data_IF_309791083576
#
_entry.id   IF_309791083576
#
_cell.length_a   1.000
_cell.length_b   1.000
_cell.length_c   1.000
_cell.angle_alpha   90.00
_cell.angle_beta   90.00
_cell.angle_gamma   90.00
#
_symmetry.space_group_name_H-M   'P 1'
#
loop_
_entity.id
_entity.type
_entity.pdbx_description
1 polymer ?
2 non-polymer ?
3 water ?
#
# COMPACT_ATOMS: atom_id res chain seq x y z
N UNK A 1 -14.89 17.61 -16.07
CA UNK A 1 -13.57 17.48 -16.68
C UNK A 1 -13.44 16.19 -17.49
N UNK A 2 -12.45 16.15 -18.38
CA UNK A 2 -12.28 14.95 -19.21
C UNK A 2 -11.77 13.78 -18.38
N UNK A 3 -12.27 12.59 -18.69
CA UNK A 3 -11.82 11.36 -18.04
C UNK A 3 -11.07 10.49 -19.05
N UNK A 4 -10.08 9.75 -18.56
CA UNK A 4 -9.41 8.73 -19.36
C UNK A 4 -8.86 7.66 -18.44
N UNK A 5 -8.95 6.40 -18.88
CA UNK A 5 -8.28 5.26 -18.26
C UNK A 5 -7.41 4.61 -19.33
N UNK A 6 -6.13 4.42 -19.03
CA UNK A 6 -5.22 3.67 -19.90
C UNK A 6 -4.88 2.37 -19.22
N UNK A 7 -5.10 1.25 -19.91
CA UNK A 7 -4.97 -0.06 -19.30
C UNK A 7 -3.72 -0.72 -19.88
N UNK A 8 -2.66 -0.83 -19.07
CA UNK A 8 -1.44 -1.47 -19.51
C UNK A 8 -1.33 -2.91 -19.06
N UNK A 9 -2.36 -3.45 -18.41
CA UNK A 9 -2.32 -4.82 -17.94
C UNK A 9 -3.27 -5.64 -18.78
N UNK A 10 -2.78 -6.77 -19.28
CA UNK A 10 -3.64 -7.69 -19.99
C UNK A 10 -4.73 -8.25 -19.10
N UNK A 11 -5.83 -8.66 -19.74
CA UNK A 11 -7.02 -9.12 -19.04
C UNK A 11 -6.74 -10.23 -18.03
N UNK A 12 -5.59 -10.89 -18.12
CA UNK A 12 -5.26 -12.01 -17.24
C UNK A 12 -4.11 -11.73 -16.28
N UNK A 13 -3.41 -10.60 -16.46
CA UNK A 13 -2.22 -10.26 -15.65
C UNK A 13 -2.45 -10.49 -14.16
N UNK A 14 -3.63 -10.18 -13.65
CA UNK A 14 -3.92 -10.42 -12.26
C UNK A 14 -3.81 -11.88 -11.87
N UNK A 15 -4.65 -12.72 -12.48
CA UNK A 15 -4.61 -14.14 -12.19
C UNK A 15 -3.26 -14.75 -12.55
N UNK A 16 -2.60 -14.24 -13.58
CA UNK A 16 -1.26 -14.73 -13.92
C UNK A 16 -0.29 -14.44 -12.80
N UNK A 17 -0.31 -13.21 -12.28
CA UNK A 17 0.57 -12.83 -11.19
C UNK A 17 0.26 -13.65 -9.95
N UNK A 18 -1.03 -13.87 -9.67
CA UNK A 18 -1.38 -14.73 -8.53
C UNK A 18 -0.79 -16.12 -8.70
N UNK A 19 -0.92 -16.68 -9.90
CA UNK A 19 -0.48 -18.05 -10.15
C UNK A 19 0.99 -18.23 -9.85
N UNK A 20 1.84 -17.25 -10.21
CA UNK A 20 3.27 -17.41 -9.95
C UNK A 20 3.65 -17.06 -8.50
N UNK A 21 2.95 -16.13 -7.85
CA UNK A 21 3.29 -15.81 -6.48
C UNK A 21 3.10 -17.02 -5.57
N UNK A 22 1.94 -17.68 -5.66
CA UNK A 22 1.74 -18.77 -4.71
C UNK A 22 2.52 -20.00 -5.14
N UNK A 23 2.73 -20.16 -6.45
CA UNK A 23 3.59 -21.24 -6.93
C UNK A 23 5.01 -21.08 -6.40
N UNK A 24 5.58 -19.89 -6.55
CA UNK A 24 6.91 -19.63 -6.02
C UNK A 24 6.89 -19.46 -4.49
N UNK A 25 5.86 -18.78 -3.97
CA UNK A 25 5.87 -18.46 -2.55
C UNK A 25 5.66 -19.66 -1.66
N UNK A 26 4.88 -20.64 -2.13
CA UNK A 26 4.66 -21.84 -1.33
C UNK A 26 5.81 -22.82 -1.40
N UNK A 27 6.86 -22.53 -2.18
CA UNK A 27 8.02 -23.42 -2.26
C UNK A 27 9.29 -22.78 -1.72
N UNK A 28 9.16 -21.65 -1.03
CA UNK A 28 10.23 -21.02 -0.29
C UNK A 28 10.28 -21.57 1.13
N UNK A 29 11.40 -21.30 1.81
CA UNK A 29 11.56 -21.62 3.23
C UNK A 29 12.05 -20.38 3.98
N UNK A 30 11.19 -19.72 4.77
CA UNK A 30 9.82 -20.16 4.98
C UNK A 30 8.93 -19.74 3.82
N UNK A 31 7.78 -20.40 3.67
CA UNK A 31 6.83 -20.01 2.64
C UNK A 31 6.39 -18.57 2.89
N UNK A 32 6.26 -17.81 1.81
CA UNK A 32 5.85 -16.42 1.95
C UNK A 32 4.97 -16.05 0.78
N UNK A 33 4.04 -15.13 1.04
CA UNK A 33 3.17 -14.62 0.01
C UNK A 33 3.17 -13.10 0.09
N UNK A 34 3.15 -12.40 -1.04
CA UNK A 34 3.06 -10.95 -0.99
C UNK A 34 1.73 -10.53 -0.36
N UNK A 35 1.69 -9.37 0.29
CA UNK A 35 0.42 -8.90 0.89
C UNK A 35 -0.56 -8.32 -0.11
N UNK A 36 -0.19 -8.15 -1.39
CA UNK A 36 -1.13 -7.57 -2.35
C UNK A 36 -2.39 -8.42 -2.48
N UNK A 37 -2.27 -9.73 -2.22
CA UNK A 37 -3.36 -10.66 -2.46
C UNK A 37 -4.38 -10.73 -1.35
N UNK A 38 -4.20 -9.97 -0.27
CA UNK A 38 -5.22 -9.88 0.77
C UNK A 38 -6.52 -9.28 0.24
N UNK A 39 -6.43 -8.43 -0.77
CA UNK A 39 -7.43 -7.39 -1.03
C UNK A 39 -8.41 -7.76 -2.15
N UNK A 40 -8.99 -8.95 -2.07
CA UNK A 40 -10.19 -9.25 -2.85
C UNK A 40 -11.35 -8.45 -2.26
N UNK A 41 -12.58 -8.79 -2.65
CA UNK A 41 -13.72 -7.98 -2.21
C UNK A 41 -13.93 -8.08 -0.71
N UNK A 42 -14.02 -9.31 -0.17
CA UNK A 42 -14.20 -9.42 1.27
C UNK A 42 -12.94 -8.96 2.01
N UNK A 43 -11.76 -9.07 1.37
CA UNK A 43 -10.55 -8.57 1.99
C UNK A 43 -10.55 -7.06 2.17
N UNK A 44 -11.06 -6.34 1.16
CA UNK A 44 -11.14 -4.88 1.27
C UNK A 44 -12.16 -4.46 2.30
N UNK A 45 -13.31 -5.14 2.36
CA UNK A 45 -14.27 -4.85 3.43
C UNK A 45 -13.64 -5.09 4.79
N UNK A 46 -12.81 -6.12 4.93
CA UNK A 46 -12.17 -6.40 6.22
C UNK A 46 -11.17 -5.31 6.58
N UNK A 47 -10.46 -4.78 5.59
CA UNK A 47 -9.45 -3.77 5.85
C UNK A 47 -10.11 -2.47 6.27
N UNK A 48 -11.16 -2.06 5.57
CA UNK A 48 -11.88 -0.86 5.96
C UNK A 48 -12.42 -0.99 7.38
N UNK A 49 -12.84 -2.18 7.78
CA UNK A 49 -13.12 -2.37 9.20
C UNK A 49 -11.85 -2.16 10.02
N UNK A 50 -10.71 -2.64 9.53
CA UNK A 50 -9.48 -2.54 10.33
C UNK A 50 -9.17 -1.08 10.61
N UNK A 51 -9.36 -0.22 9.60
CA UNK A 51 -9.04 1.20 9.74
C UNK A 51 -9.92 1.88 10.78
N UNK A 52 -11.08 1.32 11.08
CA UNK A 52 -11.94 1.90 12.11
C UNK A 52 -11.70 1.29 13.48
N UNK A 53 -10.74 0.38 13.61
CA UNK A 53 -10.53 -0.23 14.91
C UNK A 53 -9.78 0.74 15.82
N UNK A 54 -10.15 0.83 17.10
CA UNK A 54 -9.37 1.65 18.02
C UNK A 54 -7.88 1.36 17.93
N UNK A 55 -7.50 0.08 17.89
CA UNK A 55 -6.09 -0.31 17.94
C UNK A 55 -5.32 0.09 16.68
N UNK A 56 -5.99 0.21 15.52
CA UNK A 56 -5.28 0.49 14.25
C UNK A 56 -5.19 2.00 14.08
N UNK A 57 -4.16 2.57 14.64
CA UNK A 57 -3.94 4.00 14.66
C UNK A 57 -3.45 4.57 13.32
N UNK A 58 -2.64 3.85 12.49
CA UNK A 58 -2.04 4.54 11.32
C UNK A 58 -3.01 5.27 10.43
N UNK A 59 -4.18 4.68 10.19
CA UNK A 59 -5.17 5.30 9.30
C UNK A 59 -5.58 6.66 9.80
N UNK A 60 -5.94 6.76 11.09
CA UNK A 60 -6.40 8.02 11.64
C UNK A 60 -5.24 8.94 11.99
N UNK A 61 -4.06 8.37 12.29
CA UNK A 61 -2.87 9.18 12.54
C UNK A 61 -2.47 9.94 11.29
N UNK A 62 -2.57 9.30 10.12
CA UNK A 62 -2.22 9.98 8.87
C UNK A 62 -3.30 10.97 8.46
N UNK A 63 -4.57 10.67 8.74
CA UNK A 63 -5.63 11.62 8.42
C UNK A 63 -5.57 12.86 9.32
N UNK A 64 -5.18 12.68 10.59
CA UNK A 64 -4.95 13.82 11.48
C UNK A 64 -3.95 14.80 10.87
N UNK A 65 -2.78 14.30 10.47
CA UNK A 65 -1.77 15.13 9.82
C UNK A 65 -2.35 15.82 8.58
N UNK A 66 -3.02 15.05 7.71
CA UNK A 66 -3.43 15.57 6.41
C UNK A 66 -4.51 16.64 6.54
N UNK A 67 -5.43 16.47 7.50
CA UNK A 67 -6.40 17.52 7.82
C UNK A 67 -5.70 18.80 8.23
N UNK A 68 -4.59 18.68 8.96
CA UNK A 68 -3.91 19.84 9.53
C UNK A 68 -2.90 20.44 8.58
N UNK A 69 -2.26 19.63 7.74
CA UNK A 69 -1.10 20.09 6.99
C UNK A 69 -1.31 20.13 5.48
N UNK A 70 -2.50 19.77 4.98
CA UNK A 70 -2.70 19.63 3.53
C UNK A 70 -2.38 20.92 2.79
N UNK A 71 -2.79 22.08 3.35
CA UNK A 71 -2.50 23.36 2.68
C UNK A 71 -1.01 23.64 2.64
N UNK A 72 -0.25 23.14 3.62
CA UNK A 72 1.21 23.21 3.56
C UNK A 72 1.78 22.35 2.44
N UNK A 73 1.42 21.05 2.40
CA UNK A 73 1.81 20.14 1.33
C UNK A 73 1.62 20.86 0.00
N UNK A 74 0.44 21.46 -0.19
CA UNK A 74 0.13 22.15 -1.44
C UNK A 74 1.09 23.31 -1.69
N UNK A 75 1.21 24.22 -0.71
CA UNK A 75 2.00 25.42 -0.91
C UNK A 75 3.49 25.11 -1.04
N UNK A 76 3.94 24.00 -0.44
CA UNK A 76 5.30 23.53 -0.68
C UNK A 76 5.45 22.92 -2.07
N UNK A 77 4.55 22.01 -2.45
CA UNK A 77 4.72 21.30 -3.73
C UNK A 77 4.32 22.19 -4.91
N UNK A 78 3.29 23.02 -4.74
CA UNK A 78 2.82 23.91 -5.81
C UNK A 78 2.54 23.12 -7.09
N UNK A 79 1.98 21.91 -6.91
CA UNK A 79 1.77 20.96 -7.98
C UNK A 79 0.43 21.20 -8.68
N UNK A 80 0.43 21.05 -10.00
CA UNK A 80 -0.81 21.11 -10.72
C UNK A 80 -1.42 19.75 -10.98
N UNK A 81 -0.67 18.68 -10.75
CA UNK A 81 -1.17 17.32 -10.96
C UNK A 81 -0.80 16.45 -9.76
N UNK A 82 -1.82 15.79 -9.22
CA UNK A 82 -1.69 14.85 -8.11
C UNK A 82 -1.68 13.42 -8.67
N UNK A 83 -0.55 12.72 -8.51
CA UNK A 83 -0.38 11.32 -8.95
C UNK A 83 -0.49 10.43 -7.71
N UNK A 84 -1.55 9.63 -7.60
CA UNK A 84 -1.75 8.73 -6.48
C UNK A 84 -1.30 7.33 -6.86
N UNK A 85 -0.36 6.79 -6.10
CA UNK A 85 0.02 5.37 -6.21
C UNK A 85 -0.93 4.54 -5.34
N UNK A 86 -2.17 4.45 -5.80
CA UNK A 86 -3.23 3.79 -5.07
C UNK A 86 -4.54 4.01 -5.78
N UNK A 87 -5.63 3.65 -5.09
CA UNK A 87 -6.94 3.61 -5.72
C UNK A 87 -7.60 4.97 -5.88
N UNK A 88 -7.33 5.91 -4.96
CA UNK A 88 -7.98 7.20 -5.00
C UNK A 88 -9.35 7.21 -4.37
N UNK A 89 -9.68 6.20 -3.57
CA UNK A 89 -11.02 6.06 -2.99
C UNK A 89 -11.11 6.61 -1.57
N UNK A 90 -10.02 7.15 -1.03
CA UNK A 90 -9.97 7.57 0.36
C UNK A 90 -10.40 9.03 0.49
N UNK A 91 -10.67 9.43 1.75
CA UNK A 91 -10.88 10.84 2.02
C UNK A 91 -9.58 11.63 2.00
N UNK A 92 -8.44 10.97 2.28
CA UNK A 92 -7.15 11.67 2.20
C UNK A 92 -6.89 12.14 0.77
N UNK A 93 -7.31 11.35 -0.22
CA UNK A 93 -7.30 11.81 -1.59
C UNK A 93 -8.02 13.15 -1.73
N UNK A 94 -9.24 13.24 -1.19
CA UNK A 94 -10.02 14.49 -1.31
C UNK A 94 -9.31 15.67 -0.65
N UNK A 95 -8.76 15.47 0.57
CA UNK A 95 -8.05 16.56 1.25
C UNK A 95 -6.90 17.09 0.40
N UNK A 96 -6.17 16.18 -0.28
CA UNK A 96 -5.07 16.62 -1.15
C UNK A 96 -5.60 17.34 -2.38
N UNK A 97 -6.71 16.87 -2.96
CA UNK A 97 -7.25 17.57 -4.12
C UNK A 97 -7.81 18.92 -3.72
N UNK A 98 -8.56 18.96 -2.62
CA UNK A 98 -9.05 20.23 -2.10
C UNK A 98 -7.92 21.23 -1.89
N UNK A 99 -6.81 20.80 -1.27
CA UNK A 99 -5.72 21.74 -1.06
C UNK A 99 -5.22 22.32 -2.38
N UNK A 100 -4.87 21.44 -3.34
CA UNK A 100 -4.45 21.89 -4.66
C UNK A 100 -5.51 22.76 -5.32
N UNK A 101 -6.79 22.39 -5.19
CA UNK A 101 -7.82 23.22 -5.79
C UNK A 101 -7.85 24.60 -5.14
N UNK A 102 -7.66 24.68 -3.80
CA UNK A 102 -7.69 25.94 -3.04
C UNK A 102 -6.55 26.87 -3.44
N UNK A 103 -5.31 26.37 -3.47
CA UNK A 103 -4.18 27.00 -4.12
C UNK A 103 -4.53 27.60 -5.49
N UNK A 104 -5.46 26.93 -6.20
CA UNK A 104 -5.85 27.32 -7.53
C UNK A 104 -5.07 26.63 -8.63
N UNK A 105 -4.22 25.66 -8.30
CA UNK A 105 -3.33 25.08 -9.29
C UNK A 105 -3.71 23.65 -9.66
N UNK A 106 -4.90 23.17 -9.32
CA UNK A 106 -5.24 21.79 -9.65
C UNK A 106 -5.72 21.72 -11.09
N UNK A 107 -5.02 20.95 -11.92
CA UNK A 107 -5.44 20.67 -13.29
C UNK A 107 -5.82 19.22 -13.51
N UNK A 108 -5.11 18.29 -12.87
CA UNK A 108 -5.11 16.92 -13.33
C UNK A 108 -4.88 15.97 -12.15
N UNK A 109 -5.67 14.92 -12.11
CA UNK A 109 -5.54 13.84 -11.13
C UNK A 109 -5.14 12.55 -11.85
N UNK A 110 -4.10 11.88 -11.36
CA UNK A 110 -3.66 10.62 -11.99
C UNK A 110 -3.69 9.48 -10.97
N UNK A 111 -4.82 8.78 -10.80
CA UNK A 111 -4.82 7.55 -9.98
C UNK A 111 -4.12 6.41 -10.71
N UNK A 112 -3.23 5.72 -9.99
CA UNK A 112 -2.37 4.67 -10.54
C UNK A 112 -2.53 3.42 -9.70
N UNK A 113 -3.18 2.40 -10.26
CA UNK A 113 -3.41 1.15 -9.56
C UNK A 113 -3.53 0.03 -10.58
N UNK A 114 -3.67 -1.19 -10.07
CA UNK A 114 -3.69 -2.40 -10.88
C UNK A 114 -5.11 -2.94 -11.06
N UNK A 115 -6.12 -2.15 -10.76
CA UNK A 115 -7.51 -2.60 -10.88
C UNK A 115 -8.31 -1.56 -11.65
N UNK A 116 -8.64 -1.86 -12.90
CA UNK A 116 -9.28 -0.87 -13.76
C UNK A 116 -10.68 -0.51 -13.28
N UNK A 117 -11.41 -1.46 -12.69
CA UNK A 117 -12.76 -1.18 -12.22
C UNK A 117 -12.75 -0.15 -11.11
N UNK A 118 -11.84 -0.32 -10.14
CA UNK A 118 -11.67 0.65 -9.06
C UNK A 118 -11.28 2.01 -9.63
N UNK A 119 -10.30 2.01 -10.56
CA UNK A 119 -9.87 3.26 -11.17
C UNK A 119 -11.05 3.97 -11.86
N UNK A 120 -12.00 3.19 -12.40
CA UNK A 120 -13.11 3.79 -13.13
C UNK A 120 -14.13 4.42 -12.19
N UNK A 121 -14.57 3.68 -11.16
CA UNK A 121 -15.43 4.31 -10.16
C UNK A 121 -14.76 5.58 -9.64
N UNK A 122 -13.50 5.48 -9.21
CA UNK A 122 -12.77 6.65 -8.76
C UNK A 122 -12.83 7.76 -9.80
N UNK A 123 -12.57 7.43 -11.07
CA UNK A 123 -12.58 8.45 -12.10
C UNK A 123 -13.96 9.10 -12.22
N UNK A 124 -15.02 8.33 -12.04
CA UNK A 124 -16.34 8.95 -12.07
C UNK A 124 -16.51 9.86 -10.86
N UNK A 125 -16.18 9.35 -9.66
CA UNK A 125 -16.30 10.15 -8.44
C UNK A 125 -15.65 11.51 -8.61
N UNK A 126 -14.34 11.52 -8.90
CA UNK A 126 -13.61 12.78 -8.97
C UNK A 126 -14.16 13.66 -10.08
N UNK A 127 -14.69 13.06 -11.14
CA UNK A 127 -15.28 13.87 -12.20
C UNK A 127 -16.55 14.54 -11.73
N UNK A 128 -17.41 13.82 -10.99
CA UNK A 128 -18.62 14.46 -10.48
C UNK A 128 -18.31 15.57 -9.48
N UNK A 129 -17.19 15.48 -8.74
CA UNK A 129 -16.90 16.36 -7.59
C UNK A 129 -16.02 17.56 -7.90
N UNK A 130 -15.18 17.49 -8.93
CA UNK A 130 -14.20 18.54 -9.22
C UNK A 130 -14.32 18.90 -10.68
N UNK A 131 -15.28 19.76 -11.01
CA UNK A 131 -15.28 20.31 -12.36
C UNK A 131 -13.97 21.03 -12.61
N UNK A 132 -13.44 20.89 -13.81
CA UNK A 132 -12.19 21.52 -14.17
C UNK A 132 -10.98 20.60 -14.10
N UNK A 133 -11.13 19.42 -13.52
CA UNK A 133 -10.02 18.51 -13.31
C UNK A 133 -10.07 17.42 -14.38
N UNK A 134 -8.94 17.20 -15.03
CA UNK A 134 -8.75 16.08 -15.93
C UNK A 134 -8.29 14.89 -15.11
N UNK A 135 -9.00 13.77 -15.23
CA UNK A 135 -8.58 12.53 -14.56
C UNK A 135 -7.94 11.63 -15.61
N UNK A 136 -6.66 11.29 -15.43
CA UNK A 136 -5.94 10.41 -16.35
C UNK A 136 -5.55 9.17 -15.57
N UNK A 137 -6.50 8.28 -15.36
CA UNK A 137 -6.20 7.06 -14.61
C UNK A 137 -5.27 6.17 -15.42
N UNK A 138 -4.27 5.58 -14.74
CA UNK A 138 -3.32 4.69 -15.39
C UNK A 138 -3.41 3.33 -14.71
N UNK A 139 -3.68 2.30 -15.48
CA UNK A 139 -3.74 0.96 -14.93
C UNK A 139 -2.45 0.24 -15.30
N UNK A 140 -1.54 0.15 -14.34
CA UNK A 140 -0.31 -0.60 -14.51
C UNK A 140 0.21 -0.98 -13.15
N UNK A 141 1.43 -1.50 -13.13
CA UNK A 141 2.13 -1.80 -11.89
C UNK A 141 3.49 -1.10 -11.84
N UNK A 142 4.13 -1.15 -10.67
CA UNK A 142 5.25 -0.25 -10.40
C UNK A 142 6.50 -0.63 -11.21
N UNK A 143 6.81 -1.94 -11.32
CA UNK A 143 8.07 -2.36 -11.95
C UNK A 143 8.14 -2.09 -13.45
N UNK A 144 7.01 -1.88 -14.12
CA UNK A 144 6.98 -1.73 -15.57
C UNK A 144 6.40 -0.41 -16.05
N UNK A 145 5.38 0.12 -15.38
CA UNK A 145 4.57 1.13 -16.00
C UNK A 145 4.62 2.51 -15.36
N UNK A 146 5.42 2.71 -14.31
CA UNK A 146 5.53 4.05 -13.71
C UNK A 146 5.93 5.08 -14.75
N UNK A 147 6.62 4.65 -15.79
CA UNK A 147 7.00 5.46 -16.93
C UNK A 147 5.81 5.86 -17.81
N UNK A 148 4.64 5.22 -17.66
CA UNK A 148 3.45 5.56 -18.43
C UNK A 148 2.64 6.70 -17.82
N UNK A 149 3.01 7.20 -16.66
CA UNK A 149 2.26 8.31 -16.03
C UNK A 149 2.44 9.57 -16.87
N UNK A 150 1.41 10.35 -17.15
CA UNK A 150 1.60 11.56 -17.97
C UNK A 150 2.52 12.55 -17.26
N UNK A 151 2.94 13.58 -18.00
CA UNK A 151 3.90 14.52 -17.42
C UNK A 151 3.26 15.73 -16.74
N UNK A 152 2.30 16.38 -17.39
CA UNK A 152 1.72 17.54 -16.73
C UNK A 152 2.75 18.61 -16.37
N UNK A 153 2.28 19.59 -15.61
CA UNK A 153 3.12 20.72 -15.28
C UNK A 153 4.16 20.43 -14.21
N UNK A 154 3.68 20.15 -13.00
CA UNK A 154 4.51 19.88 -11.83
C UNK A 154 3.74 18.91 -10.94
N UNK A 155 4.37 17.79 -10.60
CA UNK A 155 3.64 16.60 -10.16
C UNK A 155 3.90 16.27 -8.70
N UNK A 156 2.83 16.02 -7.97
CA UNK A 156 2.91 15.56 -6.58
C UNK A 156 2.54 14.10 -6.60
N UNK A 157 3.56 13.24 -6.51
CA UNK A 157 3.32 11.82 -6.29
C UNK A 157 2.98 11.59 -4.82
N UNK A 158 2.01 10.70 -4.58
CA UNK A 158 1.49 10.46 -3.24
C UNK A 158 1.45 8.95 -2.99
N UNK A 159 2.14 8.49 -1.94
CA UNK A 159 2.17 7.09 -1.56
C UNK A 159 1.99 7.01 -0.05
N UNK A 160 0.75 6.94 0.39
CA UNK A 160 0.35 7.08 1.79
C UNK A 160 0.13 5.71 2.42
N UNK A 161 -0.22 5.74 3.70
CA UNK A 161 -0.64 4.53 4.40
C UNK A 161 0.49 3.71 4.98
N UNK A 162 1.74 4.17 4.86
CA UNK A 162 2.89 3.35 5.22
C UNK A 162 2.92 2.07 4.41
N UNK A 163 2.36 2.13 3.18
CA UNK A 163 2.38 1.01 2.26
C UNK A 163 3.81 0.68 1.83
N UNK A 164 4.68 1.70 1.79
CA UNK A 164 6.10 1.51 1.54
C UNK A 164 6.74 0.60 2.59
N UNK A 165 6.10 0.43 3.76
CA UNK A 165 6.58 -0.49 4.76
C UNK A 165 6.48 -1.97 4.36
N UNK A 166 5.71 -2.27 3.32
CA UNK A 166 5.62 -3.63 2.80
C UNK A 166 6.85 -4.07 2.02
N UNK A 167 7.75 -3.15 1.68
CA UNK A 167 9.00 -3.46 1.02
C UNK A 167 10.13 -3.50 2.05
N UNK A 168 10.77 -4.66 2.21
CA UNK A 168 11.97 -4.75 3.04
C UNK A 168 13.06 -3.90 2.38
N UNK A 169 14.15 -3.61 3.11
CA UNK A 169 15.11 -2.60 2.61
C UNK A 169 15.62 -2.81 1.18
N UNK A 170 15.77 -4.05 0.71
CA UNK A 170 16.18 -4.29 -0.66
C UNK A 170 15.21 -3.73 -1.70
N UNK A 171 14.02 -4.32 -1.79
CA UNK A 171 13.01 -3.78 -2.73
C UNK A 171 12.59 -2.36 -2.40
N UNK A 172 12.71 -1.93 -1.14
CA UNK A 172 12.30 -0.57 -0.84
C UNK A 172 13.22 0.45 -1.53
N UNK A 173 14.53 0.24 -1.45
CA UNK A 173 15.43 1.21 -2.06
C UNK A 173 15.33 1.14 -3.57
N UNK A 174 15.13 -0.07 -4.11
CA UNK A 174 14.92 -0.24 -5.55
C UNK A 174 13.65 0.46 -6.03
N UNK A 175 12.56 0.34 -5.26
CA UNK A 175 11.31 1.00 -5.65
C UNK A 175 11.46 2.51 -5.65
N UNK A 176 12.24 3.07 -4.70
CA UNK A 176 12.37 4.52 -4.59
C UNK A 176 13.33 5.11 -5.62
N UNK A 177 14.40 4.39 -5.95
CA UNK A 177 15.25 4.85 -7.04
C UNK A 177 14.45 4.96 -8.33
N UNK A 178 13.64 3.94 -8.63
CA UNK A 178 12.86 3.95 -9.86
C UNK A 178 11.79 5.04 -9.82
N UNK A 179 11.13 5.21 -8.68
CA UNK A 179 10.17 6.30 -8.57
C UNK A 179 10.88 7.64 -8.67
N UNK A 180 12.09 7.75 -8.10
CA UNK A 180 12.86 8.96 -8.27
C UNK A 180 13.23 9.19 -9.73
N UNK A 181 13.40 8.10 -10.51
CA UNK A 181 13.82 8.24 -11.90
C UNK A 181 12.71 8.70 -12.83
N UNK A 182 11.48 8.23 -12.62
CA UNK A 182 10.39 8.75 -13.43
C UNK A 182 10.03 10.17 -13.03
N UNK A 183 10.31 10.55 -11.78
CA UNK A 183 10.20 11.94 -11.35
C UNK A 183 11.21 12.80 -12.08
N UNK A 184 10.82 14.05 -12.33
CA UNK A 184 11.65 15.08 -12.95
C UNK A 184 11.76 16.33 -12.07
N UNK A 185 12.84 17.12 -12.26
CA UNK A 185 13.00 18.34 -11.49
C UNK A 185 11.68 19.09 -11.36
N UNK A 186 11.40 19.63 -10.18
CA UNK A 186 10.15 20.30 -9.91
C UNK A 186 9.05 19.43 -9.32
N UNK A 187 9.14 18.11 -9.46
CA UNK A 187 8.15 17.16 -8.95
C UNK A 187 8.49 16.82 -7.50
N UNK A 188 7.50 16.37 -6.75
CA UNK A 188 7.73 15.97 -5.37
C UNK A 188 6.91 14.73 -5.03
N UNK A 189 7.35 14.04 -3.98
CA UNK A 189 6.77 12.79 -3.51
C UNK A 189 6.31 12.97 -2.07
N UNK A 190 5.05 12.63 -1.78
CA UNK A 190 4.49 12.74 -0.44
C UNK A 190 4.35 11.33 0.12
N UNK A 191 5.12 11.03 1.16
CA UNK A 191 5.32 9.65 1.62
C UNK A 191 4.85 9.46 3.05
N UNK A 192 4.05 8.42 3.28
CA UNK A 192 3.56 8.09 4.61
C UNK A 192 4.37 6.94 5.18
N UNK A 193 4.84 7.13 6.41
CA UNK A 193 5.66 6.13 7.11
C UNK A 193 5.18 6.03 8.54
N UNK A 194 4.77 4.83 8.95
CA UNK A 194 4.49 4.57 10.35
C UNK A 194 5.80 4.48 11.13
N UNK A 195 5.80 5.02 12.36
CA UNK A 195 7.03 5.23 13.13
C UNK A 195 7.21 4.16 14.19
N UNK A 196 8.48 3.85 14.46
CA UNK A 196 8.81 2.93 15.54
C UNK A 196 8.27 3.46 16.86
N UNK A 197 7.76 2.55 17.69
CA UNK A 197 7.07 2.91 18.92
C UNK A 197 7.00 1.68 19.83
N UNK A 198 6.24 1.80 20.92
CA UNK A 198 6.03 0.75 21.92
C UNK A 198 5.60 -0.56 21.28
N UNK A 199 6.44 -1.61 21.35
CA UNK A 199 6.16 -2.87 20.65
C UNK A 199 4.78 -3.43 20.99
N UNK A 200 4.29 -3.23 22.21
CA UNK A 200 2.93 -3.64 22.53
C UNK A 200 1.92 -2.88 21.68
N UNK A 201 2.10 -1.57 21.53
CA UNK A 201 1.21 -0.80 20.67
C UNK A 201 1.27 -1.29 19.24
N UNK A 202 2.46 -1.72 18.78
CA UNK A 202 2.59 -2.17 17.40
C UNK A 202 1.89 -3.52 17.19
N UNK A 203 2.20 -4.52 18.02
CA UNK A 203 1.59 -5.84 17.87
C UNK A 203 0.07 -5.77 18.03
N UNK A 204 -0.39 -4.93 18.96
CA UNK A 204 -1.83 -4.88 19.17
C UNK A 204 -2.54 -4.29 17.95
N UNK A 205 -1.85 -3.47 17.18
CA UNK A 205 -2.44 -2.91 15.97
C UNK A 205 -2.62 -3.93 14.86
N UNK A 206 -2.00 -5.11 14.99
CA UNK A 206 -2.10 -6.18 14.01
C UNK A 206 -2.62 -7.48 14.63
N UNK A 207 -3.23 -7.40 15.81
CA UNK A 207 -3.89 -8.53 16.45
C UNK A 207 -4.96 -7.95 17.38
N UNK A 208 -5.93 -7.27 16.77
CA UNK A 208 -7.00 -6.62 17.52
C UNK A 208 -7.79 -7.63 18.32
N UNK A 209 -8.09 -7.34 19.60
CA UNK A 209 -8.90 -8.27 20.41
C UNK A 209 -10.16 -8.77 19.73
N UNK A 210 -10.69 -8.00 18.77
CA UNK A 210 -11.89 -8.41 18.06
C UNK A 210 -11.66 -9.43 16.97
N UNK A 211 -10.42 -9.65 16.56
CA UNK A 211 -10.12 -10.67 15.57
C UNK A 211 -10.30 -10.25 14.13
N UNK A 212 -10.53 -8.96 13.85
CA UNK A 212 -10.76 -8.55 12.46
C UNK A 212 -9.47 -8.70 11.63
N UNK A 213 -8.31 -8.40 12.22
CA UNK A 213 -7.06 -8.64 11.49
C UNK A 213 -6.84 -10.13 11.25
N UNK A 214 -7.21 -10.97 12.23
CA UNK A 214 -7.04 -12.41 12.08
C UNK A 214 -7.80 -12.94 10.85
N UNK A 215 -9.10 -12.64 10.73
CA UNK A 215 -9.77 -13.12 9.53
C UNK A 215 -9.25 -12.42 8.27
N UNK A 216 -8.80 -11.17 8.39
CA UNK A 216 -8.20 -10.50 7.23
C UNK A 216 -6.94 -11.23 6.78
N UNK A 217 -6.12 -11.68 7.72
CA UNK A 217 -4.88 -12.36 7.34
C UNK A 217 -5.16 -13.71 6.70
N UNK A 218 -5.97 -14.56 7.35
CA UNK A 218 -6.29 -15.84 6.74
C UNK A 218 -7.20 -15.71 5.52
N UNK A 219 -7.57 -14.50 5.13
CA UNK A 219 -8.31 -14.33 3.89
C UNK A 219 -7.44 -14.57 2.67
N UNK A 220 -6.12 -14.56 2.80
CA UNK A 220 -5.30 -14.89 1.63
C UNK A 220 -5.40 -16.38 1.31
N UNK A 221 -5.66 -17.22 2.31
CA UNK A 221 -5.93 -18.63 2.04
C UNK A 221 -7.28 -18.79 1.36
N UNK A 222 -8.28 -18.02 1.82
CA UNK A 222 -9.57 -18.03 1.13
C UNK A 222 -9.43 -17.63 -0.34
N UNK A 223 -8.52 -16.70 -0.64
CA UNK A 223 -8.30 -16.27 -2.02
C UNK A 223 -7.62 -17.38 -2.82
N UNK A 224 -6.59 -18.00 -2.24
CA UNK A 224 -5.89 -19.07 -2.93
C UNK A 224 -6.82 -20.26 -3.14
N UNK A 225 -7.64 -20.59 -2.15
CA UNK A 225 -8.60 -21.66 -2.29
C UNK A 225 -9.58 -21.38 -3.42
N UNK A 226 -10.11 -20.16 -3.46
CA UNK A 226 -11.12 -19.81 -4.46
C UNK A 226 -10.51 -19.74 -5.85
N UNK A 227 -9.61 -18.78 -6.05
CA UNK A 227 -9.01 -18.49 -7.35
C UNK A 227 -8.09 -19.59 -7.88
N UNK A 228 -7.69 -20.58 -7.07
CA UNK A 228 -6.73 -21.56 -7.56
C UNK A 228 -7.08 -22.99 -7.13
N UNK A 229 -8.31 -23.24 -6.70
CA UNK A 229 -8.82 -24.58 -6.41
C UNK A 229 -7.92 -25.32 -5.41
N UNK A 230 -7.78 -24.73 -4.23
CA UNK A 230 -6.97 -25.31 -3.16
C UNK A 230 -7.85 -25.73 -2.00
N UNK A 231 -7.26 -26.41 -1.02
CA UNK A 231 -8.00 -26.95 0.12
C UNK A 231 -7.29 -26.61 1.44
N UNK A 232 -7.09 -25.32 1.68
CA UNK A 232 -6.56 -24.88 2.97
C UNK A 232 -7.61 -25.08 4.05
N UNK A 233 -7.30 -25.87 5.07
CA UNK A 233 -8.18 -25.90 6.25
C UNK A 233 -7.94 -24.57 6.96
N UNK A 234 -8.52 -23.51 6.38
CA UNK A 234 -8.19 -22.13 6.74
C UNK A 234 -8.23 -21.94 8.24
N UNK A 235 -9.19 -22.59 8.91
CA UNK A 235 -9.27 -22.40 10.35
C UNK A 235 -8.05 -23.01 11.04
N UNK A 236 -7.45 -24.05 10.45
CA UNK A 236 -6.29 -24.67 11.09
C UNK A 236 -5.04 -23.81 11.03
N UNK A 237 -5.09 -22.67 10.35
CA UNK A 237 -3.97 -21.72 10.32
C UNK A 237 -4.25 -20.57 11.30
N UNK A 238 -3.41 -20.44 12.31
CA UNK A 238 -3.60 -19.44 13.36
C UNK A 238 -2.94 -18.12 12.98
N UNK A 239 -3.65 -17.02 13.26
CA UNK A 239 -3.09 -15.69 13.06
C UNK A 239 -2.01 -15.38 14.09
N UNK A 240 -0.87 -14.91 13.60
CA UNK A 240 0.26 -14.57 14.45
C UNK A 240 0.77 -13.22 13.98
N UNK A 241 0.80 -12.25 14.88
CA UNK A 241 1.35 -10.94 14.60
C UNK A 241 2.62 -10.82 15.43
N UNK A 242 3.76 -10.67 14.75
CA UNK A 242 5.03 -10.58 15.47
C UNK A 242 5.67 -9.20 15.32
N UNK A 243 6.36 -8.77 16.38
CA UNK A 243 7.26 -7.65 16.32
C UNK A 243 8.69 -8.18 16.22
N UNK A 244 9.40 -7.79 15.16
CA UNK A 244 10.77 -8.23 14.89
C UNK A 244 11.67 -7.10 15.36
N UNK A 245 12.33 -7.30 16.52
CA UNK A 245 13.07 -6.19 17.13
C UNK A 245 14.32 -5.83 16.36
N UNK A 246 14.97 -6.81 15.69
CA UNK A 246 16.20 -6.51 14.95
C UNK A 246 15.90 -5.83 13.63
N UNK A 247 14.82 -6.22 12.95
CA UNK A 247 14.48 -5.55 11.70
C UNK A 247 13.56 -4.34 11.91
N UNK A 248 12.92 -4.22 13.07
CA UNK A 248 11.99 -3.12 13.36
C UNK A 248 10.84 -3.10 12.37
N UNK A 249 10.04 -4.17 12.44
CA UNK A 249 8.91 -4.36 11.53
C UNK A 249 7.89 -5.31 12.15
N UNK A 250 6.61 -5.00 11.95
CA UNK A 250 5.56 -5.97 12.23
C UNK A 250 5.63 -7.06 11.17
N UNK A 251 5.33 -8.29 11.57
CA UNK A 251 5.16 -9.41 10.65
C UNK A 251 3.86 -10.13 10.95
N UNK A 252 3.08 -10.41 9.90
CA UNK A 252 1.90 -11.24 9.99
C UNK A 252 2.24 -12.63 9.44
N UNK A 253 2.11 -13.65 10.29
CA UNK A 253 2.30 -15.04 9.91
C UNK A 253 1.02 -15.83 10.15
N UNK A 254 0.81 -16.87 9.33
CA UNK A 254 -0.20 -17.90 9.54
C UNK A 254 0.47 -19.19 10.01
N UNK A 255 0.21 -19.58 11.24
CA UNK A 255 0.85 -20.74 11.86
C UNK A 255 -0.05 -21.96 11.71
N UNK A 256 0.53 -23.08 11.26
CA UNK A 256 -0.22 -24.30 11.01
C UNK A 256 -0.28 -25.12 12.30
N UNK A 257 -1.50 -25.42 12.76
CA UNK A 257 -1.64 -26.17 14.01
C UNK A 257 -1.77 -27.65 13.68
N UNK A 258 -0.67 -28.38 13.85
CA UNK A 258 -0.57 -29.74 13.38
C UNK A 258 -0.09 -29.81 11.93
N UNK A 259 0.46 -30.97 11.57
CA UNK A 259 0.89 -31.17 10.20
C UNK A 259 -0.28 -30.96 9.26
N UNK A 260 -0.03 -30.21 8.20
CA UNK A 260 -1.01 -30.01 7.15
C UNK A 260 -0.35 -30.30 5.82
N UNK A 261 -1.16 -30.76 4.87
CA UNK A 261 -0.76 -30.90 3.48
C UNK A 261 -1.88 -30.33 2.61
N UNK A 262 -1.50 -29.57 1.60
CA UNK A 262 -2.47 -28.80 0.81
C UNK A 262 -2.11 -28.92 -0.67
N UNK A 263 -3.14 -29.04 -1.51
CA UNK A 263 -2.95 -29.12 -2.96
C UNK A 263 -3.60 -27.91 -3.60
N UNK A 264 -2.86 -27.22 -4.46
CA UNK A 264 -3.38 -26.07 -5.18
C UNK A 264 -3.68 -26.56 -6.59
N UNK A 265 -4.97 -26.67 -6.92
CA UNK A 265 -5.37 -27.42 -8.10
C UNK A 265 -4.88 -26.79 -9.40
N UNK A 266 -5.07 -25.48 -9.55
CA UNK A 266 -4.67 -24.80 -10.77
C UNK A 266 -3.18 -24.87 -11.04
N UNK A 267 -2.37 -25.23 -10.05
CA UNK A 267 -0.91 -25.25 -10.15
C UNK A 267 -0.32 -26.65 -10.05
N UNK A 268 -1.16 -27.69 -10.01
CA UNK A 268 -0.72 -29.08 -9.93
C UNK A 268 0.34 -29.25 -8.85
N UNK A 269 0.15 -28.57 -7.73
CA UNK A 269 1.18 -28.51 -6.70
C UNK A 269 0.63 -29.04 -5.40
N UNK A 270 1.48 -29.74 -4.64
CA UNK A 270 1.21 -30.11 -3.26
C UNK A 270 2.35 -29.67 -2.38
N UNK A 271 2.04 -28.98 -1.28
CA UNK A 271 3.05 -28.54 -0.34
C UNK A 271 2.67 -29.00 1.07
N UNK A 272 3.69 -29.24 1.86
CA UNK A 272 3.52 -29.73 3.23
C UNK A 272 3.80 -28.61 4.21
N UNK A 273 3.08 -28.65 5.34
CA UNK A 273 3.27 -27.74 6.46
C UNK A 273 3.61 -28.59 7.68
N UNK A 274 4.83 -28.46 8.20
CA UNK A 274 5.14 -29.07 9.48
C UNK A 274 4.17 -28.59 10.58
N UNK A 275 4.06 -29.37 11.64
CA UNK A 275 3.20 -29.00 12.76
C UNK A 275 3.80 -27.80 13.50
N UNK A 276 3.09 -26.68 13.48
CA UNK A 276 3.60 -25.44 14.04
C UNK A 276 4.41 -24.59 13.07
N UNK A 277 4.37 -24.91 11.78
CA UNK A 277 5.13 -24.17 10.79
C UNK A 277 4.37 -22.94 10.35
N UNK A 278 5.09 -21.83 10.19
CA UNK A 278 4.50 -20.55 9.90
C UNK A 278 4.80 -20.12 8.46
N UNK A 279 3.88 -19.38 7.89
CA UNK A 279 3.99 -18.86 6.53
C UNK A 279 3.85 -17.35 6.61
N UNK A 280 4.81 -16.63 6.03
CA UNK A 280 4.82 -15.18 6.12
C UNK A 280 3.93 -14.55 5.06
N UNK A 281 3.03 -13.68 5.48
CA UNK A 281 2.07 -13.07 4.56
C UNK A 281 2.11 -11.54 4.48
N UNK A 282 2.80 -10.85 5.40
CA UNK A 282 2.93 -9.41 5.27
C UNK A 282 4.07 -8.93 6.14
N UNK A 283 4.82 -7.94 5.64
CA UNK A 283 5.77 -7.19 6.46
C UNK A 283 5.33 -5.74 6.47
N UNK A 284 5.23 -5.15 7.67
CA UNK A 284 5.11 -3.70 7.82
C UNK A 284 6.36 -3.25 8.55
N UNK A 285 7.33 -2.73 7.79
CA UNK A 285 8.47 -2.07 8.39
C UNK A 285 8.03 -0.79 9.10
N UNK A 286 8.60 -0.56 10.28
CA UNK A 286 8.36 0.64 11.08
C UNK A 286 9.60 1.52 11.03
N UNK A 287 9.39 2.84 10.98
CA UNK A 287 10.43 3.76 10.53
C UNK A 287 10.92 4.69 11.64
N UNK A 288 12.08 5.32 11.37
CA UNK A 288 12.64 6.35 12.22
C UNK A 288 12.79 7.64 11.43
N UNK A 289 12.53 8.80 12.06
CA UNK A 289 12.46 10.06 11.30
C UNK A 289 13.65 10.34 10.41
N UNK A 290 14.87 10.40 10.94
CA UNK A 290 15.98 10.72 10.06
C UNK A 290 16.34 9.59 9.11
N UNK A 291 16.11 8.34 9.48
CA UNK A 291 16.39 7.27 8.54
C UNK A 291 15.50 7.33 7.30
N UNK A 292 14.31 7.93 7.40
CA UNK A 292 13.44 8.08 6.23
C UNK A 292 14.00 9.13 5.28
N UNK A 293 14.42 10.29 5.81
CA UNK A 293 15.11 11.25 4.98
C UNK A 293 16.36 10.68 4.34
N UNK A 294 17.09 9.86 5.10
CA UNK A 294 18.28 9.22 4.55
C UNK A 294 17.94 8.36 3.34
N UNK A 295 16.98 7.44 3.48
CA UNK A 295 16.56 6.61 2.36
C UNK A 295 16.13 7.47 1.18
N UNK A 296 15.33 8.50 1.43
CA UNK A 296 14.91 9.37 0.33
C UNK A 296 16.11 10.01 -0.36
N UNK A 297 17.12 10.42 0.43
CA UNK A 297 18.32 10.98 -0.18
C UNK A 297 19.10 9.95 -0.99
N UNK A 298 19.03 8.67 -0.61
CA UNK A 298 19.73 7.66 -1.38
C UNK A 298 19.01 7.33 -2.67
N UNK A 299 17.71 7.58 -2.76
CA UNK A 299 16.98 7.40 -3.99
C UNK A 299 17.20 8.53 -4.97
N UNK A 300 17.81 9.62 -4.52
CA UNK A 300 17.95 10.81 -5.34
C UNK A 300 16.95 11.88 -5.03
N UNK A 301 16.15 11.71 -3.98
CA UNK A 301 15.20 12.71 -3.55
C UNK A 301 15.72 13.47 -2.32
N UNK A 302 15.14 14.65 -2.09
CA UNK A 302 15.58 15.54 -1.02
C UNK A 302 14.36 15.97 -0.22
N UNK A 303 14.30 15.59 1.06
CA UNK A 303 13.13 15.90 1.88
C UNK A 303 13.14 17.37 2.27
N UNK A 304 11.97 18.00 2.24
CA UNK A 304 11.86 19.43 2.54
C UNK A 304 10.80 19.67 3.60
N UNK A 305 10.04 18.64 3.94
CA UNK A 305 9.04 18.74 4.99
C UNK A 305 8.95 17.40 5.70
N UNK A 306 8.68 17.46 6.99
CA UNK A 306 8.39 16.29 7.79
C UNK A 306 7.30 16.70 8.76
N UNK A 307 6.36 15.80 9.02
CA UNK A 307 5.24 16.09 9.91
C UNK A 307 4.87 14.82 10.66
N UNK A 308 4.46 14.98 11.92
CA UNK A 308 3.87 13.88 12.67
C UNK A 308 2.57 14.36 13.30
N UNK A 309 1.77 13.39 13.76
CA UNK A 309 0.60 13.69 14.56
C UNK A 309 1.03 14.12 15.96
N UNK A 310 0.04 14.53 16.76
CA UNK A 310 0.32 15.10 18.08
C UNK A 310 1.13 14.16 18.96
N UNK A 311 1.08 12.85 18.70
CA UNK A 311 1.73 11.87 19.55
C UNK A 311 3.04 11.35 18.98
N UNK A 312 3.40 11.71 17.76
CA UNK A 312 4.61 11.15 17.14
C UNK A 312 4.47 9.73 16.63
N UNK A 313 3.26 9.25 16.38
CA UNK A 313 3.03 7.86 15.98
C UNK A 313 3.34 7.63 14.50
N UNK A 314 2.93 8.56 13.64
CA UNK A 314 3.01 8.44 12.19
C UNK A 314 3.77 9.64 11.63
N UNK A 315 4.46 9.44 10.52
CA UNK A 315 5.15 10.52 9.84
C UNK A 315 4.76 10.64 8.37
N UNK A 316 4.70 11.88 7.88
CA UNK A 316 4.52 12.20 6.47
C UNK A 316 5.74 12.97 5.98
N UNK A 317 6.41 12.47 4.94
CA UNK A 317 7.53 13.19 4.34
C UNK A 317 7.10 13.88 3.05
N UNK A 318 7.70 15.03 2.77
CA UNK A 318 7.59 15.63 1.45
C UNK A 318 8.99 15.75 0.86
N UNK A 319 9.20 15.18 -0.32
CA UNK A 319 10.54 15.10 -0.88
C UNK A 319 10.51 15.62 -2.31
N UNK A 320 11.43 16.51 -2.64
CA UNK A 320 11.51 17.11 -3.97
C UNK A 320 12.55 16.39 -4.83
N UNK A 321 12.32 16.41 -6.15
CA UNK A 321 13.31 15.93 -7.12
C UNK A 321 14.28 17.05 -7.53
#
# INVERSE_FOLDING_TARGET
GPVSVANHLGEDAGHLALRRDVYSGLQKTPKSLPPKWFYDTVGSELFDQITRLPEYYPTRAEAEILRARSAEVASACRADTLVELGSGTSEKTRMLLDALRHRGSLRRFVPFDVDASVLSATATAIQREYSGVEINAVCGDFEEHLTEIPRGGRRLFVFLGSTIGNLTPGPRAQFLTALAGVMRPGDSLLLGTDLVKDAARLVRAYDDPGGVTAQFNRNVLAVINRELEADFDVDAFQHVARWNSAEERIEMWLRADGRQRVRVGALDLTVDFDAGEEMLTEVSCKFRPQAVGAELAAAGLHRIRWWTDEAGDFGLSLAAK
#
